data_IF_507310848465
#
_entry.id   IF_507310848465
#
_cell.length_a   1.000
_cell.length_b   1.000
_cell.length_c   1.000
_cell.angle_alpha   90.00
_cell.angle_beta   90.00
_cell.angle_gamma   90.00
#
_symmetry.space_group_name_H-M   'P 1'
#
loop_
_entity.id
_entity.type
_entity.pdbx_description
1 polymer ?
#
# COMPACT_ATOMS: atom_id res chain seq x y z
N UNK A 1 -20.55 11.40 -20.77
CA UNK A 1 -19.05 11.28 -20.20
C UNK A 1 -18.00 12.15 -20.50
N UNK A 2 -16.93 12.49 -19.30
CA UNK A 2 -17.16 14.09 -19.25
C UNK A 2 -15.68 13.15 -18.97
N UNK A 3 -14.39 14.00 -19.73
CA UNK A 3 -13.14 13.50 -19.91
C UNK A 3 -12.54 13.72 -18.37
N UNK A 4 -11.82 12.72 -17.82
CA UNK A 4 -10.38 13.22 -16.53
C UNK A 4 -9.87 13.80 -16.91
N UNK A 5 -9.46 15.03 -16.53
CA UNK A 5 -8.50 16.02 -16.25
C UNK A 5 -7.21 15.51 -16.34
N UNK A 6 -6.60 15.44 -17.79
CA UNK A 6 -5.06 14.89 -17.70
C UNK A 6 -4.32 15.54 -17.21
N UNK A 7 -3.47 14.80 -16.09
CA UNK A 7 -1.83 14.92 -15.68
C UNK A 7 -1.04 14.84 -16.23
N UNK A 8 -0.22 15.66 -16.03
CA UNK A 8 0.98 15.40 -17.01
C UNK A 8 1.74 14.46 -16.55
N UNK A 9 1.83 13.12 -16.92
CA UNK A 9 3.10 12.34 -16.53
C UNK A 9 4.28 12.33 -17.48
N UNK A 10 5.38 13.29 -16.91
CA UNK A 10 6.85 12.86 -17.60
C UNK A 10 7.15 11.63 -17.60
N UNK A 11 7.95 11.05 -18.78
CA UNK A 11 8.81 9.96 -18.75
C UNK A 11 9.77 10.27 -19.21
N UNK A 12 10.60 9.88 -18.27
CA UNK A 12 12.46 10.09 -18.86
C UNK A 12 12.73 8.39 -19.42
N UNK A 13 13.23 8.13 -20.74
CA UNK A 13 13.52 6.96 -21.54
C UNK A 13 15.16 7.31 -20.90
N UNK A 14 15.69 6.38 -20.60
CA UNK A 14 17.20 6.51 -20.56
C UNK A 14 18.03 6.59 -22.04
N UNK A 15 18.86 7.20 -21.61
CA UNK A 15 20.01 7.61 -22.90
C UNK A 15 20.37 6.26 -23.72
N UNK A 16 19.86 5.93 -24.45
CA UNK A 16 20.44 4.59 -25.21
C UNK A 16 19.86 5.46 -26.48
N UNK A 17 21.24 5.27 -27.24
CA UNK A 17 21.33 5.88 -28.72
C UNK A 17 20.62 4.96 -29.72
N UNK A 18 19.67 5.04 -30.03
CA UNK A 18 18.81 4.32 -31.65
C UNK A 18 18.62 5.41 -32.21
N UNK A 19 19.42 5.47 -33.24
CA UNK A 19 19.95 6.49 -34.61
C UNK A 19 18.32 6.55 -35.28
N UNK A 20 17.08 7.03 -35.02
CA UNK A 20 15.94 7.52 -36.22
C UNK A 20 14.85 8.23 -35.94
N UNK A 21 14.52 9.19 -35.75
CA UNK A 21 13.44 10.43 -35.86
C UNK A 21 12.04 9.67 -36.22
N UNK A 22 11.61 8.07 -35.23
CA UNK A 22 10.11 7.72 -35.62
C UNK A 22 9.76 8.41 -34.39
N UNK A 23 8.92 9.26 -34.31
CA UNK A 23 8.12 9.83 -33.44
C UNK A 23 7.64 8.95 -32.43
N UNK A 24 7.92 8.90 -31.42
CA UNK A 24 8.01 6.97 -30.14
C UNK A 24 7.00 7.67 -29.18
N UNK A 25 5.41 7.39 -29.58
CA UNK A 25 4.31 7.72 -29.25
C UNK A 25 3.80 6.44 -28.54
N UNK A 26 3.30 7.27 -27.07
CA UNK A 26 2.81 5.98 -26.39
C UNK A 26 1.09 5.82 -26.88
N UNK A 27 1.09 4.80 -27.78
CA UNK A 27 -0.54 4.76 -28.25
C UNK A 27 -1.94 4.42 -27.30
N UNK A 28 -1.06 3.52 -26.01
CA UNK A 28 -2.03 3.45 -25.10
C UNK A 28 -1.64 3.43 -23.87
N UNK A 29 -2.60 4.37 -22.24
CA UNK A 29 -2.41 4.10 -21.20
C UNK A 29 -3.45 3.66 -20.51
N UNK A 30 -3.33 2.81 -19.79
CA UNK A 30 -3.85 1.99 -18.90
C UNK A 30 -3.75 2.06 -17.26
N UNK A 31 -4.04 2.67 -16.33
CA UNK A 31 -4.04 1.85 -14.85
C UNK A 31 -5.50 1.39 -14.64
N UNK A 32 -4.75 0.84 -13.90
CA UNK A 32 -5.85 -0.46 -13.23
C UNK A 32 -5.16 -0.40 -11.33
N UNK A 33 -6.45 -0.04 -10.07
CA UNK A 33 -6.21 -0.38 -8.78
C UNK A 33 -6.78 -1.08 -8.36
N UNK A 34 -6.11 -2.18 -7.28
CA UNK A 34 -6.71 -3.39 -6.67
C UNK A 34 -7.25 -2.35 -5.19
N UNK A 35 -8.19 -3.06 -4.96
CA UNK A 35 -9.04 -2.36 -3.44
C UNK A 35 -7.71 -3.23 -2.57
N UNK A 36 -7.09 -2.54 -1.23
CA UNK A 36 -5.89 -3.00 -0.47
C UNK A 36 -6.58 -2.55 0.36
N UNK A 37 -6.41 -3.28 1.92
CA UNK A 37 -6.23 -2.95 3.37
C UNK A 37 -5.82 -1.52 3.68
N UNK A 38 -6.40 -0.49 3.97
CA UNK A 38 -5.93 0.69 4.26
C UNK A 38 -5.80 0.56 6.02
N UNK A 39 -6.09 -0.19 6.98
CA UNK A 39 -5.49 -0.48 7.63
C UNK A 39 -5.16 -2.07 8.69
N UNK A 40 -4.41 -2.01 9.26
CA UNK A 40 -4.32 -3.55 9.94
C UNK A 40 -4.17 -3.66 11.10
N UNK A 41 -5.15 -4.30 12.10
CA UNK A 41 -5.12 -3.81 13.62
C UNK A 41 -4.90 -5.37 13.65
N UNK A 42 -3.73 -5.29 15.01
CA UNK A 42 -3.51 -7.05 15.53
C UNK A 42 -3.45 -7.09 16.75
N UNK A 43 -3.73 -8.30 17.77
CA UNK A 43 -3.78 -7.92 18.80
C UNK A 43 -3.32 -8.99 19.55
N UNK A 44 -2.94 -9.37 20.56
CA UNK A 44 -2.35 -10.85 21.45
C UNK A 44 -2.46 -10.76 23.04
N UNK A 45 -2.64 -11.71 23.47
CA UNK A 45 -3.24 -11.88 25.15
C UNK A 45 -2.00 -13.02 25.70
N UNK A 46 -0.96 -12.09 26.72
CA UNK A 46 -0.32 -12.79 27.34
C UNK A 46 -0.83 -13.19 29.14
N UNK A 47 -1.34 -14.47 29.24
CA UNK A 47 -1.95 -14.96 30.34
C UNK A 47 -1.07 -14.64 32.02
N UNK A 48 0.46 -14.83 31.26
CA UNK A 48 0.91 -14.25 32.42
C UNK A 48 1.02 -12.41 32.64
N UNK A 49 0.78 -11.97 31.80
CA UNK A 49 1.02 -10.54 31.52
C UNK A 49 -0.46 -9.99 31.39
N UNK A 50 -1.64 -9.79 31.97
CA UNK A 50 -2.79 -9.61 31.46
C UNK A 50 -3.49 -8.35 31.19
N UNK A 51 -2.25 -7.23 31.74
CA UNK A 51 -2.65 -5.80 31.68
C UNK A 51 -1.18 -5.62 30.48
N UNK A 52 -0.59 -6.45 30.22
CA UNK A 52 0.14 -5.88 28.62
C UNK A 52 -0.53 -5.62 27.69
N UNK A 53 -0.41 -4.31 27.19
CA UNK A 53 -0.76 -4.01 25.90
C UNK A 53 -0.07 -4.66 24.88
N UNK A 54 -0.75 -5.55 24.10
CA UNK A 54 -0.04 -6.27 22.71
C UNK A 54 -0.83 -5.60 21.46
N UNK A 55 -1.19 -4.65 21.75
CA UNK A 55 -2.53 -4.32 20.39
C UNK A 55 -1.04 -3.30 19.37
N UNK A 56 -1.44 -3.77 17.78
CA UNK A 56 -1.06 -2.67 17.12
C UNK A 56 -1.50 -2.50 15.71
N UNK A 57 -1.28 -1.35 15.47
CA UNK A 57 -1.86 -0.81 14.35
C UNK A 57 -1.01 -0.22 12.99
N UNK A 58 -1.07 -0.45 11.45
CA UNK A 58 -0.67 0.50 10.87
C UNK A 58 -1.72 0.82 9.87
N UNK A 59 -1.43 2.14 9.32
CA UNK A 59 -2.60 2.88 8.78
C UNK A 59 -1.97 3.18 7.17
N UNK A 60 -2.67 3.81 5.99
CA UNK A 60 -1.92 4.15 5.06
C UNK A 60 -3.27 5.08 4.58
N UNK A 61 -2.55 5.80 3.54
CA UNK A 61 -3.36 7.01 3.53
C UNK A 61 -4.63 6.44 2.33
N UNK A 62 -5.20 5.41 1.89
CA UNK A 62 -5.84 5.06 0.56
C UNK A 62 -7.01 5.27 0.65
N UNK A 63 -7.60 5.93 0.07
CA UNK A 63 -9.46 6.37 0.00
C UNK A 63 -10.16 4.61 -0.75
N UNK A 64 -11.33 4.82 -0.01
CA UNK A 64 -12.00 3.06 0.12
C UNK A 64 -10.99 2.09 0.47
N UNK A 65 -10.11 2.28 1.10
CA UNK A 65 -9.41 1.37 1.73
C UNK A 65 -10.33 0.44 2.95
N UNK A 66 -9.79 -0.79 2.76
CA UNK A 66 -10.57 -1.96 3.67
C UNK A 66 -9.96 -1.90 5.35
N UNK A 67 -10.44 -1.96 6.33
CA UNK A 67 -10.03 -2.29 7.92
C UNK A 67 -9.49 -3.83 7.91
N UNK A 68 -8.66 -4.27 8.66
CA UNK A 68 -8.09 -5.81 8.71
C UNK A 68 -8.11 -5.86 10.02
N UNK A 69 -8.64 -6.61 11.32
CA UNK A 69 -8.58 -6.42 12.07
C UNK A 69 -8.40 -8.82 12.61
N UNK A 70 -7.07 -9.19 12.91
CA UNK A 70 -7.05 -10.39 13.18
C UNK A 70 -6.83 -10.49 15.33
N UNK A 71 -6.98 -11.75 15.63
CA UNK A 71 -6.72 -11.95 16.33
C UNK A 71 -6.43 -13.87 16.63
N UNK A 72 -5.66 -14.39 17.23
CA UNK A 72 -4.25 -13.93 17.92
C UNK A 72 -3.52 -13.66 16.92
N UNK A 73 -2.69 -12.71 17.24
CA UNK A 73 -1.75 -11.58 15.94
C UNK A 73 -0.47 -12.95 15.85
N UNK A 74 -0.03 -13.31 17.34
CA UNK A 74 0.85 -14.22 17.33
C UNK A 74 2.16 -13.96 17.54
N UNK A 75 1.92 -12.60 18.03
CA UNK A 75 2.99 -12.37 18.52
C UNK A 75 3.24 -12.41 20.12
N UNK A 76 4.15 -11.88 20.79
CA UNK A 76 4.42 -11.57 22.11
C UNK A 76 4.69 -10.84 23.01
N UNK A 77 5.21 -9.99 22.21
CA UNK A 77 5.43 -8.17 22.46
C UNK A 77 5.36 -7.45 21.47
N UNK A 78 5.04 -6.17 21.71
CA UNK A 78 4.16 -5.35 21.14
C UNK A 78 4.96 -4.55 19.77
N UNK A 79 6.34 -4.50 19.99
CA UNK A 79 7.31 -4.41 19.37
C UNK A 79 7.63 -5.25 18.04
N UNK A 80 6.98 -6.48 18.00
CA UNK A 80 6.98 -7.48 17.26
C UNK A 80 5.66 -7.26 16.38
N UNK A 81 4.66 -7.16 17.54
CA UNK A 81 3.27 -6.31 16.88
C UNK A 81 3.24 -5.18 15.68
N UNK A 82 4.04 -4.47 16.29
CA UNK A 82 4.01 -3.35 15.10
C UNK A 82 4.52 -3.66 13.92
N UNK A 83 5.55 -4.53 13.94
CA UNK A 83 6.22 -4.83 12.45
C UNK A 83 5.43 -5.99 12.10
N UNK A 84 4.46 -6.77 12.05
CA UNK A 84 3.42 -7.39 11.59
C UNK A 84 2.29 -6.91 10.97
N UNK A 85 2.04 -6.14 11.37
CA UNK A 85 1.19 -5.08 11.39
C UNK A 85 1.40 -3.60 10.06
#
# INVERSE_FOLDING_TARGET
>A
MEPIAGGTLRFTFGDRAHDTLGDSRVFGWQRSRKLVEGKVALDDYDGLHPSLDLSAEAENDEPHAREHYEYPGGHAVGAEAQRRA
#
